data_IF_617157314853
#
_entry.id   IF_617157314853
#
_cell.length_a   1.000
_cell.length_b   1.000
_cell.length_c   1.000
_cell.angle_alpha   90.00
_cell.angle_beta   90.00
_cell.angle_gamma   90.00
#
_symmetry.space_group_name_H-M   'P 1'
#
loop_
_entity.id
_entity.type
_entity.pdbx_description
1 polymer ?
#
# COMPACT_ATOMS: atom_id res chain seq x y z
N UNK A 1 7.75 2.46 8.68
CA UNK A 1 6.30 1.62 9.43
C UNK A 1 6.46 2.47 10.89
N UNK A 2 5.16 2.76 11.19
CA UNK A 2 5.10 3.55 12.17
C UNK A 2 4.37 2.73 13.45
N UNK A 3 4.83 3.05 14.52
CA UNK A 3 4.27 2.42 15.78
C UNK A 3 4.18 3.36 16.97
N UNK A 4 2.79 3.60 17.33
CA UNK A 4 2.45 3.71 18.51
C UNK A 4 1.60 2.76 19.61
N UNK A 5 1.86 3.12 20.18
CA UNK A 5 1.26 2.68 21.84
C UNK A 5 -0.09 1.70 21.07
N UNK A 6 -1.12 2.12 20.71
CA UNK A 6 -2.39 1.55 20.40
C UNK A 6 -2.70 1.18 18.60
N UNK A 7 -1.60 1.07 18.10
CA UNK A 7 -1.50 0.48 16.57
C UNK A 7 -0.37 0.79 16.15
N UNK A 8 -0.07 -0.34 15.13
CA UNK A 8 1.37 0.16 13.87
C UNK A 8 0.84 -0.16 12.83
N UNK A 9 1.52 1.73 12.25
CA UNK A 9 0.92 1.83 10.65
C UNK A 9 2.11 1.07 9.78
N UNK A 10 1.45 0.11 9.00
CA UNK A 10 2.16 -0.65 7.53
C UNK A 10 2.16 0.95 6.25
N UNK A 11 3.32 0.93 5.94
CA UNK A 11 2.95 1.84 4.92
C UNK A 11 2.93 1.04 3.32
N UNK A 12 2.57 0.71 2.60
CA UNK A 12 1.97 0.58 1.66
C UNK A 12 2.59 1.74 0.45
N UNK A 13 3.25 1.38 -0.48
CA UNK A 13 3.66 2.28 -1.55
C UNK A 13 2.81 2.64 -2.39
N UNK A 14 2.75 4.09 -2.43
CA UNK A 14 1.95 4.91 -3.95
C UNK A 14 0.64 4.84 -3.25
N UNK A 15 -0.03 4.79 -1.76
CA UNK A 15 -1.28 3.90 -1.54
C UNK A 15 -2.08 5.40 -0.81
N UNK A 16 -1.07 6.34 -0.60
CA UNK A 16 -1.85 7.47 0.49
C UNK A 16 -0.64 7.29 1.80
N UNK A 17 0.38 6.53 2.07
CA UNK A 17 0.99 6.42 3.53
C UNK A 17 1.96 7.76 3.80
N UNK A 18 1.98 8.23 2.99
CA UNK A 18 2.80 9.34 3.16
C UNK A 18 2.12 10.68 3.77
N UNK A 19 0.92 10.56 3.44
CA UNK A 19 -0.65 11.78 4.56
C UNK A 19 -0.27 11.43 5.66
N UNK A 20 -0.56 9.76 5.84
CA UNK A 20 -1.35 9.53 7.01
C UNK A 20 0.43 9.62 7.96
N UNK A 21 1.42 9.11 7.38
CA UNK A 21 2.37 9.49 8.43
C UNK A 21 2.58 11.10 8.84
N UNK A 22 2.43 12.11 8.05
CA UNK A 22 2.76 13.58 8.38
C UNK A 22 2.04 13.67 9.05
N UNK A 23 0.41 13.64 8.81
CA UNK A 23 -0.66 13.33 9.43
C UNK A 23 -0.60 12.88 11.29
N UNK A 24 0.09 12.18 11.44
CA UNK A 24 -0.15 11.31 12.40
C UNK A 24 1.38 11.68 13.30
N UNK A 25 2.30 12.18 12.73
CA UNK A 25 3.82 12.85 13.39
C UNK A 25 2.89 14.26 13.92
N UNK A 26 2.70 15.16 12.95
CA UNK A 26 1.74 16.47 13.38
C UNK A 26 1.12 16.50 14.84
N UNK A 27 0.24 15.55 15.23
CA UNK A 27 -0.65 14.77 16.05
C UNK A 27 0.39 14.83 17.20
N UNK A 28 1.10 14.08 17.34
CA UNK A 28 2.17 13.14 18.24
C UNK A 28 3.42 14.48 18.19
N UNK A 29 3.32 15.49 17.54
CA UNK A 29 4.40 16.46 18.25
C UNK A 29 3.07 17.63 18.23
N UNK A 30 2.46 17.44 18.43
CA UNK A 30 1.40 18.28 19.07
C UNK A 30 0.83 17.86 20.77
N UNK A 31 1.16 16.84 20.85
CA UNK A 31 1.10 15.98 22.33
C UNK A 31 2.04 16.37 22.87
N UNK A 32 3.31 15.58 22.48
CA UNK A 32 4.59 15.90 23.07
C UNK A 32 4.91 17.61 23.49
N UNK A 33 4.34 18.82 22.75
CA UNK A 33 4.22 20.39 23.22
C UNK A 33 3.23 20.56 24.19
N UNK A 34 2.33 19.71 24.29
CA UNK A 34 1.69 19.97 25.04
C UNK A 34 1.95 19.58 26.57
N UNK A 35 2.53 18.24 26.72
CA UNK A 35 3.03 17.22 27.38
C UNK A 35 3.74 18.22 28.94
N UNK A 36 3.80 18.26 29.92
CA UNK A 36 4.70 18.40 31.00
C UNK A 36 5.79 17.67 30.85
N UNK A 37 6.93 18.97 31.78
CA UNK A 37 8.46 18.54 31.68
C UNK A 37 8.44 16.74 32.36
N UNK A 38 7.78 16.41 33.50
CA UNK A 38 7.38 15.11 33.88
C UNK A 38 7.25 14.08 33.07
N UNK A 39 6.44 14.50 32.45
CA UNK A 39 5.39 13.25 31.38
C UNK A 39 6.66 12.56 30.42
N UNK A 40 7.39 14.18 29.71
CA UNK A 40 7.78 13.75 28.90
C UNK A 40 9.42 12.90 29.44
N UNK A 41 9.67 13.39 30.78
CA UNK A 41 11.32 12.36 31.63
C UNK A 41 10.36 11.04 31.06
N UNK A 42 9.42 10.70 31.75
CA UNK A 42 9.03 9.67 32.10
C UNK A 42 8.87 8.87 30.78
N UNK A 43 7.95 9.06 29.89
CA UNK A 43 7.90 8.61 28.52
C UNK A 43 9.40 8.56 28.20
N UNK A 44 10.40 9.48 28.07
CA UNK A 44 11.83 9.41 27.60
C UNK A 44 12.69 8.08 28.17
N UNK A 45 12.63 7.85 29.30
CA UNK A 45 13.04 7.08 30.38
C UNK A 45 12.44 5.14 30.31
N UNK A 46 11.30 5.30 29.25
CA UNK A 46 10.64 3.98 29.21
C UNK A 46 9.10 3.83 30.50
N UNK A 47 8.96 5.04 31.09
CA UNK A 47 8.64 4.84 32.02
C UNK A 47 6.97 5.53 32.06
N UNK A 48 5.75 4.90 32.38
CA UNK A 48 4.46 5.58 31.84
C UNK A 48 4.03 5.88 30.51
N UNK A 49 2.57 6.34 30.79
CA UNK A 49 1.81 6.10 29.20
C UNK A 49 2.03 6.57 27.78
N UNK A 50 2.67 5.63 27.01
CA UNK A 50 3.16 5.50 25.85
C UNK A 50 2.66 6.00 25.01
N UNK A 51 1.52 6.81 24.97
CA UNK A 51 0.78 7.77 24.22
C UNK A 51 1.30 9.04 23.75
N UNK A 52 2.40 9.46 24.11
CA UNK A 52 3.50 10.65 23.59
C UNK A 52 4.35 10.25 22.42
N UNK A 53 4.44 8.82 22.69
CA UNK A 53 5.52 7.76 21.48
C UNK A 53 4.88 7.59 19.78
N UNK A 54 5.11 8.00 19.08
CA UNK A 54 5.20 7.61 17.86
C UNK A 54 6.62 7.12 17.64
N UNK A 55 6.86 5.83 17.04
CA UNK A 55 8.56 6.05 16.44
C UNK A 55 8.28 5.84 15.05
N UNK A 56 8.83 5.56 13.94
CA UNK A 56 9.24 5.79 12.75
C UNK A 56 9.95 4.18 12.76
N UNK A 57 9.85 3.55 11.90
CA UNK A 57 11.29 2.53 11.75
C UNK A 57 11.71 2.59 10.61
N UNK A 58 12.56 2.29 9.93
CA UNK A 58 13.42 2.51 8.76
C UNK A 58 14.03 1.05 8.94
N UNK A 59 13.40 0.30 8.24
CA UNK A 59 13.46 -1.34 7.84
C UNK A 59 13.70 -1.69 6.81
N UNK A 60 14.74 -2.67 6.85
CA UNK A 60 15.49 -3.62 5.14
C UNK A 60 14.37 -3.76 4.53
N UNK A 61 13.97 -3.46 2.97
CA UNK A 61 13.26 -3.36 2.00
C UNK A 61 13.22 -4.68 1.37
N UNK A 62 12.12 -5.58 2.35
CA UNK A 62 11.98 -7.66 2.02
C UNK A 62 11.63 -7.49 0.23
N UNK A 63 11.13 -6.54 -0.15
CA UNK A 63 10.68 -6.67 -1.78
C UNK A 63 11.49 -6.21 -2.58
N UNK A 64 12.97 -5.91 -2.34
CA UNK A 64 13.94 -5.13 -2.81
C UNK A 64 15.38 -5.24 -2.20
N UNK A 65 16.13 -6.26 -2.10
CA UNK A 65 17.42 -6.36 -0.41
C UNK A 65 18.21 -5.75 -0.79
N UNK A 66 18.66 -5.40 -2.40
CA UNK A 66 19.44 -4.58 -2.19
C UNK A 66 19.81 -3.40 -2.09
N UNK A 67 18.11 -2.36 -1.83
CA UNK A 67 17.85 -1.32 -1.51
C UNK A 67 18.06 -0.86 -0.08
N UNK A 68 18.52 0.30 0.41
CA UNK A 68 18.59 1.04 1.26
C UNK A 68 17.32 0.90 2.69
N UNK A 69 17.55 0.58 3.55
CA UNK A 69 16.32 0.81 4.48
C UNK A 69 15.05 1.75 3.94
N UNK A 70 13.97 1.50 4.42
CA UNK A 70 13.10 2.46 4.15
C UNK A 70 11.73 2.39 5.16
N UNK A 71 10.83 3.42 4.63
CA UNK A 71 9.42 3.43 5.77
C UNK A 71 8.68 2.49 5.35
N UNK A 72 8.86 1.24 4.47
CA UNK A 72 7.73 0.22 3.70
C UNK A 72 7.58 -1.36 4.79
N UNK A 73 8.26 -0.78 5.66
CA UNK A 73 7.74 -2.41 6.31
C UNK A 73 6.71 -3.38 6.39
N UNK A 74 6.77 -4.45 6.44
CA UNK A 74 5.67 -5.19 6.27
C UNK A 74 5.41 -6.03 7.79
N UNK A 75 4.38 -6.58 7.88
CA UNK A 75 3.71 -7.21 8.95
C UNK A 75 5.00 -8.30 9.37
N UNK A 76 5.39 -8.74 8.62
CA UNK A 76 6.15 -10.12 8.95
C UNK A 76 7.77 -9.58 10.15
N UNK A 77 7.60 -8.35 9.76
CA UNK A 77 8.75 -7.46 10.63
C UNK A 77 8.42 -6.60 11.25
N UNK A 78 7.27 -6.50 12.17
CA UNK A 78 6.53 -6.05 13.30
C UNK A 78 7.19 -6.49 14.46
N UNK A 79 8.04 -5.79 15.06
CA UNK A 79 8.92 -6.46 16.48
C UNK A 79 7.60 -7.09 17.44
N UNK A 80 8.18 -8.26 18.16
CA UNK A 80 7.40 -9.33 18.38
C UNK A 80 6.51 -8.11 19.94
N UNK A 81 6.65 -7.06 20.35
CA UNK A 81 6.27 -6.69 21.17
C UNK A 81 4.76 -5.86 21.04
N UNK A 82 4.87 -5.50 19.42
CA UNK A 82 3.61 -4.77 18.92
C UNK A 82 2.99 -5.71 17.76
N UNK A 83 3.40 -6.80 17.78
CA UNK A 83 2.59 -7.58 17.36
C UNK A 83 0.63 -8.64 17.44
N UNK A 84 0.68 -7.62 18.61
CA UNK A 84 -0.99 -7.76 19.03
C UNK A 84 -1.89 -6.54 19.23
N UNK A 85 -0.67 -5.31 18.25
CA UNK A 85 -1.65 -4.48 17.95
C UNK A 85 -2.24 -4.21 17.02
N UNK A 86 -3.56 -3.94 16.96
CA UNK A 86 -4.13 -3.11 15.36
C UNK A 86 -3.35 -2.66 14.81
N UNK A 87 -3.24 -3.17 13.39
CA UNK A 87 -2.80 -2.70 12.23
C UNK A 87 -3.37 -1.79 11.17
N UNK A 88 -2.94 -0.69 10.50
CA UNK A 88 -3.83 0.15 9.83
C UNK A 88 -2.85 0.57 9.16
N UNK A 89 -3.44 0.26 7.33
CA UNK A 89 -2.85 0.84 6.00
C UNK A 89 -3.44 1.50 5.10
N UNK A 90 -3.17 2.15 4.27
CA UNK A 90 -4.45 2.47 3.50
C UNK A 90 -4.30 1.83 2.33
N UNK A 91 -5.40 1.27 2.18
CA UNK A 91 -5.95 0.91 0.86
C UNK A 91 -5.90 2.30 -0.19
N UNK A 92 -5.78 1.59 -1.89
CA UNK A 92 -5.54 2.10 -3.30
C UNK A 92 -6.59 1.04 -4.03
N UNK A 93 -7.38 1.74 -4.55
CA UNK A 93 -8.06 1.50 -5.69
C UNK A 93 -7.00 0.58 -6.84
N UNK A 94 -7.08 -1.10 -7.01
CA UNK A 94 -5.91 -1.30 -7.54
C UNK A 94 -6.11 -0.84 -9.01
N UNK A 95 -7.20 -0.55 -9.46
CA UNK A 95 -6.94 0.50 -11.10
C UNK A 95 -6.16 1.73 -11.07
N UNK A 96 -6.83 2.41 -9.53
CA UNK A 96 -5.99 3.32 -10.13
C UNK A 96 -4.22 3.51 -9.80
N UNK A 97 -4.70 2.59 -8.78
CA UNK A 97 -2.83 2.21 -8.45
C UNK A 97 -2.04 1.84 -9.91
N UNK A 98 -2.05 0.96 -10.71
CA UNK A 98 -1.64 0.28 -11.66
C UNK A 98 -1.57 2.01 -12.70
N UNK A 99 -2.53 2.13 -12.73
CA UNK A 99 -2.65 4.04 -14.08
C UNK A 99 -1.44 4.72 -13.43
N UNK A 100 -1.54 4.81 -11.86
CA UNK A 100 -0.50 5.44 -10.95
C UNK A 100 1.27 5.24 -11.37
N UNK A 101 1.12 4.03 -11.08
CA UNK A 101 2.38 2.95 -11.17
C UNK A 101 3.03 3.11 -12.91
N UNK A 102 2.43 3.26 -13.58
CA UNK A 102 2.74 3.49 -15.04
C UNK A 102 3.02 4.93 -15.57
N UNK A 103 1.96 5.79 -14.87
CA UNK A 103 2.27 7.62 -15.02
C UNK A 103 3.33 8.09 -14.03
N UNK A 104 3.69 7.11 -13.68
CA UNK A 104 4.81 7.49 -12.34
C UNK A 104 6.32 7.24 -12.99
N UNK A 105 6.48 6.55 -13.83
CA UNK A 105 7.48 5.94 -14.66
C UNK A 105 9.09 5.59 -13.80
N UNK A 106 8.48 4.78 -12.83
CA UNK A 106 9.38 4.51 -11.58
C UNK A 106 10.52 2.66 -12.98
N UNK A 107 9.45 2.22 -12.85
CA UNK A 107 10.15 1.29 -13.67
C UNK A 107 10.58 1.37 -14.93
N UNK A 108 10.48 2.59 -15.26
CA UNK A 108 11.49 3.27 -16.63
C UNK A 108 13.04 3.25 -16.24
N UNK A 109 13.44 3.67 -15.05
CA UNK A 109 14.20 4.51 -14.19
C UNK A 109 15.32 2.71 -13.40
N UNK A 110 14.31 2.29 -13.23
CA UNK A 110 14.35 1.31 -12.25
C UNK A 110 13.75 -0.33 -13.13
N UNK A 111 14.13 -0.59 -14.11
CA UNK A 111 13.66 -2.09 -14.88
C UNK A 111 13.85 -3.07 -14.08
N UNK A 112 13.08 -3.91 -13.96
CA UNK A 112 12.86 -4.83 -13.28
C UNK A 112 13.83 -6.43 -13.69
N UNK A 113 14.55 -6.26 -14.93
CA UNK A 113 15.58 -6.88 -15.34
C UNK A 113 16.31 -6.11 -16.55
N UNK A 114 17.62 -6.36 -16.93
CA UNK A 114 18.71 -5.57 -17.59
C UNK A 114 17.92 -5.65 -19.03
N UNK A 115 18.36 -4.31 -18.83
CA UNK A 115 17.80 -3.56 -20.56
C UNK A 115 17.71 -4.83 -21.83
N UNK A 116 18.81 -5.73 -21.99
CA UNK A 116 19.06 -6.68 -22.95
C UNK A 116 18.15 -7.47 -22.97
N UNK A 117 17.89 -8.51 -21.33
CA UNK A 117 16.83 -8.79 -21.45
C UNK A 117 15.10 -8.64 -21.50
N UNK A 118 15.19 -7.60 -21.44
CA UNK A 118 13.51 -6.81 -21.31
C UNK A 118 13.78 -6.39 -23.30
N UNK A 119 14.08 -5.93 -23.64
CA UNK A 119 14.02 -5.97 -25.41
C UNK A 119 13.69 -7.02 -26.10
N UNK A 120 13.05 -8.14 -25.70
CA UNK A 120 12.61 -9.28 -26.58
C UNK A 120 10.97 -9.46 -26.36
N UNK A 121 10.94 -9.33 -24.67
CA UNK A 121 9.66 -9.06 -24.74
C UNK A 121 8.76 -8.04 -24.83
N UNK A 122 9.91 -6.65 -24.58
CA UNK A 122 9.37 -5.17 -24.45
C UNK A 122 10.05 -4.68 -25.25
N UNK A 123 10.51 -4.27 -26.80
CA UNK A 123 10.90 -3.66 -27.97
C UNK A 123 10.84 -2.39 -27.54
N UNK A 124 9.98 -1.39 -27.13
CA UNK A 124 9.37 -0.20 -27.11
C UNK A 124 10.32 0.27 -25.82
N UNK A 125 10.88 -0.42 -25.05
CA UNK A 125 10.86 0.02 -23.68
C UNK A 125 12.12 1.33 -23.46
N UNK A 126 11.84 2.41 -22.89
CA UNK A 126 10.67 2.14 -21.49
C UNK A 126 10.11 2.95 -22.06
N UNK A 127 9.65 3.31 -23.42
CA UNK A 127 8.20 3.69 -23.86
C UNK A 127 6.86 3.46 -24.22
N UNK A 128 6.77 2.49 -23.56
CA UNK A 128 5.32 1.35 -23.47
C UNK A 128 4.34 1.90 -23.31
N UNK A 129 3.26 1.21 -23.86
CA UNK A 129 1.93 1.30 -23.92
C UNK A 129 1.66 1.03 -22.75
N UNK A 130 0.20 1.41 -22.04
CA UNK A 130 -0.07 1.09 -20.81
C UNK A 130 -0.23 -0.83 -20.77
N UNK A 131 -1.45 -1.38 -22.13
CA UNK A 131 -1.27 -2.48 -21.84
C UNK A 131 0.20 -2.76 -21.93
N UNK A 132 1.17 -2.68 -22.34
CA UNK A 132 2.51 -3.56 -22.54
C UNK A 132 3.03 -3.26 -21.01
N UNK A 133 2.62 -2.05 -20.57
CA UNK A 133 3.17 -1.51 -18.92
C UNK A 133 2.52 -2.83 -18.14
N UNK A 134 1.32 -3.37 -18.25
CA UNK A 134 0.03 -4.38 -17.31
C UNK A 134 1.35 -5.62 -17.63
N UNK A 135 1.49 -6.04 -18.84
CA UNK A 135 1.96 -7.29 -19.39
C UNK A 135 3.93 -7.24 -18.00
N UNK A 136 4.33 -5.85 -18.43
CA UNK A 136 5.56 -5.92 -17.23
C UNK A 136 5.39 -5.91 -15.95
N UNK A 137 3.92 -5.50 -15.32
CA UNK A 137 3.62 -5.86 -13.98
C UNK A 137 3.68 -7.35 -14.12
N UNK A 138 3.18 -8.04 -14.82
CA UNK A 138 3.43 -9.61 -14.97
C UNK A 138 4.43 -10.41 -14.49
N UNK A 139 5.42 -9.51 -15.34
CA UNK A 139 6.93 -10.04 -14.99
C UNK A 139 7.55 -9.58 -13.57
N UNK A 140 6.92 -8.60 -13.30
CA UNK A 140 7.52 -8.23 -11.78
C UNK A 140 6.58 -8.99 -10.79
N UNK A 141 5.72 -9.21 -11.04
CA UNK A 141 4.71 -10.52 -10.04
C UNK A 141 5.77 -11.87 -10.06
N UNK A 142 6.35 -12.17 -11.20
CA UNK A 142 7.26 -13.68 -11.56
C UNK A 142 8.61 -13.31 -11.19
N UNK A 143 8.72 -12.32 -11.10
CA UNK A 143 10.41 -12.46 -10.62
C UNK A 143 10.49 -12.28 -8.57
N UNK A 144 9.17 -11.60 -7.88
CA UNK A 144 8.78 -11.46 -7.12
C UNK A 144 8.58 -12.86 -6.22
N UNK A 145 8.09 -13.75 -6.90
CA UNK A 145 8.19 -15.23 -6.92
C UNK A 145 9.30 -16.50 -7.07
N UNK A 146 10.13 -15.63 -7.56
CA UNK A 146 11.56 -16.51 -7.70
C UNK A 146 11.61 -16.86 -9.24
N UNK A 147 10.66 -16.31 -10.05
CA UNK A 147 10.70 -16.64 -11.57
C UNK A 147 9.71 -17.60 -11.56
N UNK A 148 8.88 -18.34 -11.12
CA UNK A 148 7.80 -18.67 -11.25
C UNK A 148 6.10 -18.63 -10.92
N UNK A 149 5.07 -18.55 -11.43
CA UNK A 149 3.80 -17.56 -11.38
C UNK A 149 2.87 -18.53 -11.51
N UNK A 150 3.04 -20.14 -11.15
CA UNK A 150 1.99 -21.22 -11.50
C UNK A 150 0.73 -20.80 -11.03
N UNK A 151 0.00 -19.83 -10.10
CA UNK A 151 -1.02 -19.59 -9.78
C UNK A 151 -1.29 -18.60 -10.59
N UNK A 152 -0.92 -17.85 -11.47
CA UNK A 152 -1.07 -16.86 -12.75
C UNK A 152 -1.05 -15.44 -11.88
N UNK A 153 -0.71 -15.02 -10.36
CA UNK A 153 -1.12 -13.89 -9.56
C UNK A 153 -0.52 -12.90 -10.29
N UNK A 154 -1.25 -11.69 -10.06
CA UNK A 154 -0.85 -10.41 -10.30
C UNK A 154 0.13 -9.68 -9.42
N UNK A 155 0.95 -8.77 -9.73
CA UNK A 155 1.98 -8.31 -8.60
C UNK A 155 1.25 -7.50 -7.78
N UNK A 156 -0.22 -6.80 -7.62
CA UNK A 156 -0.75 -5.99 -6.77
C UNK A 156 -0.75 -7.08 -5.45
N UNK A 157 -1.18 -8.42 -5.73
CA UNK A 157 -1.97 -9.51 -4.92
C UNK A 157 -0.39 -9.69 -4.69
N UNK A 158 0.29 -10.22 -5.37
CA UNK A 158 1.61 -10.60 -4.40
C UNK A 158 1.82 -9.76 -3.37
N UNK A 159 1.78 -8.67 -3.73
CA UNK A 159 2.07 -7.36 -3.08
C UNK A 159 1.33 -6.89 -1.77
N UNK A 160 -0.53 -7.12 -1.83
CA UNK A 160 -0.63 -7.04 -0.69
C UNK A 160 -0.15 -8.36 0.33
N UNK A 161 -0.06 -9.67 -0.20
CA UNK A 161 0.24 -10.52 1.06
C UNK A 161 1.53 -10.35 1.41
N UNK A 162 2.75 -10.30 0.40
CA UNK A 162 3.95 -9.51 1.21
C UNK A 162 3.70 -8.78 2.65
N UNK A 163 2.90 -7.72 2.47
CA UNK A 163 2.67 -6.43 3.21
C UNK A 163 2.17 -7.16 4.64
N UNK A 164 0.78 -7.53 4.12
CA UNK A 164 -0.54 -8.07 5.07
C UNK A 164 0.10 -9.51 5.75
N UNK A 165 0.40 -10.47 5.54
CA UNK A 165 1.06 -11.98 6.43
C UNK A 165 2.02 -12.18 7.32
N UNK A 166 1.52 -12.83 8.44
CA UNK A 166 2.50 -13.14 8.95
C UNK A 166 3.89 -13.97 8.22
N UNK A 167 3.52 -14.45 7.16
CA UNK A 167 4.54 -15.56 6.53
C UNK A 167 3.93 -15.79 5.27
N UNK A 168 4.60 -14.53 4.40
CA UNK A 168 4.06 -14.15 3.12
C UNK A 168 4.47 -15.25 1.82
N UNK A 169 5.49 -15.78 2.28
CA UNK A 169 5.87 -16.90 1.40
C UNK A 169 4.72 -18.40 1.27
N UNK A 170 4.31 -18.98 2.41
CA UNK A 170 3.63 -19.71 2.74
C UNK A 170 2.01 -19.40 2.30
N UNK A 171 1.62 -18.10 2.34
CA UNK A 171 0.20 -17.95 2.09
C UNK A 171 0.49 -17.85 0.66
N UNK A 172 1.36 -17.14 -0.14
CA UNK A 172 1.91 -17.04 -1.35
C UNK A 172 1.72 -18.22 -2.51
N UNK A 173 2.43 -19.45 -1.40
CA UNK A 173 2.25 -21.01 -2.16
C UNK A 173 0.89 -21.42 -2.33
N UNK A 174 -0.03 -21.18 -0.95
CA UNK A 174 -1.35 -21.57 -1.51
C UNK A 174 -2.37 -20.47 -2.07
N UNK A 175 -2.12 -19.57 -2.63
CA UNK A 175 -3.18 -18.25 -3.11
C UNK A 175 -4.22 -18.90 -4.04
N UNK A 176 -4.95 -19.49 -3.77
CA UNK A 176 -6.02 -19.83 -5.35
C UNK A 176 -7.25 -19.25 -4.55
N UNK A 177 -8.24 -19.52 -5.91
CA UNK A 177 -9.36 -19.40 -6.15
C UNK A 177 -10.37 -19.61 -4.91
N UNK A 178 -10.51 -21.46 -4.34
CA UNK A 178 -11.04 -21.65 -3.41
C UNK A 178 -10.07 -21.50 -2.09
N UNK A 179 -9.17 -21.09 -1.63
CA UNK A 179 -8.63 -20.33 -0.64
C UNK A 179 -9.65 -18.92 -0.34
N UNK A 180 -9.07 -18.05 -1.60
CA UNK A 180 -10.17 -16.64 -1.27
C UNK A 180 -11.41 -17.19 -0.94
N UNK A 181 -12.24 -17.56 -1.59
CA UNK A 181 -13.29 -17.88 -1.36
C UNK A 181 -14.29 -18.22 -0.06
N UNK A 182 -13.22 -19.45 0.54
CA UNK A 182 -13.20 -19.79 2.29
C UNK A 182 -13.22 -18.66 3.13
N UNK A 183 -12.76 -17.30 2.75
CA UNK A 183 -12.66 -16.27 3.99
C UNK A 183 -11.63 -17.21 4.89
N UNK A 184 -10.91 -18.37 4.98
CA UNK A 184 -10.21 -18.57 5.55
C UNK A 184 -8.75 -17.89 6.34
N UNK A 185 -8.14 -17.36 4.78
CA UNK A 185 -7.02 -16.14 4.89
C UNK A 185 -7.49 -14.74 5.56
N UNK A 186 -8.64 -14.62 6.15
CA UNK A 186 -9.27 -13.29 7.48
C UNK A 186 -8.39 -13.24 8.95
N UNK A 187 -8.50 -14.30 8.89
CA UNK A 187 -8.12 -14.87 10.42
C UNK A 187 -6.57 -14.30 10.60
N UNK A 188 -5.59 -14.71 9.20
CA UNK A 188 -4.18 -14.56 9.25
C UNK A 188 -4.27 -12.98 9.39
N UNK A 189 -5.01 -12.42 8.67
CA UNK A 189 -4.60 -10.29 8.88
C UNK A 189 -4.90 -10.33 10.37
N UNK A 190 -5.62 -10.81 11.23
CA UNK A 190 -5.76 -10.23 12.60
C UNK A 190 -6.41 -8.97 12.37
N UNK A 191 -6.06 -8.19 13.36
CA UNK A 191 -7.16 -6.60 13.39
C UNK A 191 -6.60 -5.81 12.26
N UNK A 192 -6.51 -5.72 11.05
CA UNK A 192 -6.79 -4.85 10.01
C UNK A 192 -7.28 -3.91 9.86
N UNK A 193 -7.51 -2.85 10.07
CA UNK A 193 -7.97 -1.71 9.78
C UNK A 193 -7.14 -0.87 7.71
N UNK A 194 -8.29 -1.21 6.84
CA UNK A 194 -7.54 -0.59 5.54
C UNK A 194 -8.74 1.02 5.42
N UNK A 195 -7.79 1.56 5.71
CA UNK A 195 -7.76 2.93 5.40
C UNK A 195 -8.36 3.12 3.83
N UNK A 196 -9.21 4.24 2.84
CA UNK A 196 -9.22 4.23 1.86
C UNK A 196 -8.98 5.43 1.09
N UNK A 197 -7.76 5.60 0.26
CA UNK A 197 -7.18 6.39 -0.26
C UNK A 197 -8.60 7.88 -0.74
N UNK A 198 -9.15 7.64 -1.27
CA UNK A 198 -9.99 8.50 -1.71
C UNK A 198 -11.12 9.27 -0.27
N UNK A 199 -10.86 9.08 0.75
CA UNK A 199 -11.56 9.26 2.01
C UNK A 199 -10.45 9.67 2.75
N UNK A 200 -9.11 9.62 2.69
CA UNK A 200 -8.44 9.17 3.65
C UNK A 200 -7.88 10.35 5.02
N UNK A 201 -8.45 11.59 4.57
CA UNK A 201 -8.45 12.48 5.82
C UNK A 201 -9.79 11.95 6.57
N UNK A 202 -11.09 11.84 6.46
CA UNK A 202 -11.93 11.48 7.11
C UNK A 202 -11.93 10.25 7.93
N UNK A 203 -11.81 9.07 6.78
CA UNK A 203 -11.39 8.04 7.69
C UNK A 203 -10.32 8.10 8.39
N UNK A 204 -8.90 8.36 8.30
CA UNK A 204 -7.54 8.63 9.30
C UNK A 204 -8.57 9.21 10.83
N UNK A 205 -9.56 10.38 10.70
CA UNK A 205 -9.75 10.82 11.98
C UNK A 205 -10.78 10.11 12.34
N UNK A 206 -11.68 9.34 11.94
CA UNK A 206 -12.40 8.17 12.44
C UNK A 206 -11.82 7.20 12.63
N UNK A 207 -10.89 6.80 12.27
CA UNK A 207 -10.00 5.53 13.10
C UNK A 207 -9.30 6.05 14.37
N UNK A 208 -8.88 6.95 14.48
CA UNK A 208 -8.25 7.67 15.92
C UNK A 208 -9.41 7.97 16.68
N UNK A 209 -10.48 8.33 16.42
CA UNK A 209 -11.59 8.37 17.48
C UNK A 209 -11.59 6.89 18.17
N UNK A 210 -11.80 5.97 17.18
CA UNK A 210 -12.10 4.84 17.72
C UNK A 210 -10.80 4.15 18.54
N UNK A 211 -9.60 4.94 18.36
CA UNK A 211 -8.43 4.47 19.23
C UNK A 211 -8.18 5.84 20.38
N UNK A 212 -9.42 6.35 20.65
CA UNK A 212 -9.57 7.16 21.92
C UNK A 212 -8.44 8.32 21.74
N UNK A 213 -8.12 9.37 20.49
CA UNK A 213 -7.60 10.32 20.12
C UNK A 213 -8.78 11.19 19.97
N UNK A 214 -8.44 12.51 20.86
CA UNK A 214 -9.31 13.80 21.14
C UNK A 214 -9.76 14.48 19.81
N UNK A 215 -10.54 14.99 19.88
CA UNK A 215 -11.83 15.83 18.64
C UNK A 215 -10.26 16.58 18.51
N UNK A 216 -9.57 17.60 19.07
CA UNK A 216 -8.74 18.62 18.70
C UNK A 216 -7.90 17.23 17.27
N UNK A 217 -7.35 16.18 17.67
CA UNK A 217 -6.23 15.47 17.09
C UNK A 217 -6.71 14.76 15.62
N UNK A 218 -8.56 14.80 15.63
CA UNK A 218 -9.34 14.15 15.05
C UNK A 218 -9.38 15.85 13.91
N UNK A 219 -9.43 17.06 14.18
CA UNK A 219 -9.61 18.17 13.48
C UNK A 219 -8.42 18.07 12.76
N UNK A 220 -7.16 17.75 13.21
CA UNK A 220 -5.73 17.96 12.59
C UNK A 220 -5.83 16.93 11.53
N UNK A 221 -6.02 16.07 11.80
CA UNK A 221 -6.25 14.99 10.52
C UNK A 221 -7.28 15.45 9.44
N UNK A 222 -8.38 15.68 9.61
CA UNK A 222 -9.54 16.38 8.95
C UNK A 222 -8.78 17.70 8.07
N UNK A 223 -8.01 18.69 8.90
CA UNK A 223 -8.00 19.76 8.24
C UNK A 223 -6.52 19.52 7.45
N UNK A 224 -5.43 18.50 7.47
CA UNK A 224 -4.33 18.09 7.00
C UNK A 224 -4.06 18.18 5.87
N UNK A 225 -2.96 18.98 4.89
CA UNK A 225 -3.28 19.23 3.59
C UNK A 225 -2.94 17.81 2.80
N UNK A 226 -3.06 17.78 1.49
CA UNK A 226 -2.85 16.10 1.12
C UNK A 226 -1.18 16.59 0.34
N UNK A 227 -0.94 15.19 0.37
CA UNK A 227 0.76 15.07 0.40
C UNK A 227 0.96 14.40 -1.16
N UNK A 228 1.77 14.97 -1.84
CA UNK A 228 2.23 14.25 -2.74
C UNK A 228 1.23 14.05 -3.85
N UNK A 229 0.44 14.98 -4.55
CA UNK A 229 -0.63 14.65 -5.62
C UNK A 229 0.34 14.57 -6.81
N UNK A 230 -0.29 13.71 -7.23
CA UNK A 230 0.30 13.64 -9.10
C UNK A 230 -0.34 14.63 -9.60
N UNK A 231 0.22 15.70 -10.48
CA UNK A 231 -0.28 17.25 -10.88
C UNK A 231 -1.32 16.66 -11.93
N UNK A 232 -2.53 16.97 -11.59
CA UNK A 232 -3.65 16.83 -12.89
C UNK A 232 -2.45 17.90 -13.97
N UNK A 233 -2.25 17.24 -15.47
CA UNK A 233 -2.09 17.92 -16.42
C UNK A 233 -1.14 17.06 -17.42
N UNK A 234 -1.32 15.80 -17.47
CA UNK A 234 -0.88 14.58 -18.77
C UNK A 234 -2.65 14.01 -19.25
N UNK A 235 -2.36 13.75 -20.35
CA UNK A 235 -3.26 12.82 -20.55
C UNK A 235 -3.37 11.53 -19.93
N UNK A 236 -4.61 11.23 -19.06
CA UNK A 236 -4.03 9.69 -18.02
C UNK A 236 -4.26 8.75 -18.87
N UNK A 237 -3.74 7.65 -18.43
CA UNK A 237 -3.51 6.41 -19.35
C UNK A 237 -4.77 5.71 -19.53
N UNK A 238 -5.00 5.31 -20.87
CA UNK A 238 -6.95 4.91 -20.98
C UNK A 238 -6.77 3.41 -21.01
N UNK A 239 -7.67 2.93 -20.51
CA UNK A 239 -7.96 1.77 -20.07
C UNK A 239 -8.54 1.12 -21.58
N UNK A 240 -8.15 0.32 -21.88
CA UNK A 240 -8.57 -1.05 -22.94
C UNK A 240 -9.23 -1.68 -22.09
N UNK A 241 -10.27 -2.52 -23.33
CA UNK A 241 -11.07 -3.64 -22.91
C UNK A 241 -9.96 -5.18 -23.00
N UNK A 242 -8.84 -4.96 -23.23
CA UNK A 242 -8.09 -6.26 -22.89
C UNK A 242 -7.23 -5.34 -21.81
N UNK A 243 -6.99 -4.88 -21.24
CA UNK A 243 -6.30 -4.49 -19.83
C UNK A 243 -7.44 -4.80 -18.96
N UNK A 244 -8.63 -4.78 -19.05
CA UNK A 244 -9.63 -4.63 -18.13
C UNK A 244 -9.84 -5.95 -17.78
N UNK A 245 -9.88 -6.93 -18.39
CA UNK A 245 -10.50 -8.24 -18.28
C UNK A 245 -8.67 -8.91 -18.12
N UNK A 246 -7.30 -8.19 -18.40
CA UNK A 246 -5.88 -9.12 -17.94
C UNK A 246 -6.08 -8.82 -16.97
N UNK A 247 -6.21 -7.46 -16.18
CA UNK A 247 -6.20 -7.04 -14.87
C UNK A 247 -7.15 -7.80 -14.13
N UNK A 248 -8.33 -8.20 -14.43
CA UNK A 248 -9.64 -9.02 -14.07
C UNK A 248 -8.64 -10.53 -13.53
N UNK A 249 -8.00 -10.87 -14.65
CA UNK A 249 -7.70 -12.19 -14.18
C UNK A 249 -6.56 -12.14 -13.88
N UNK A 250 -5.52 -11.28 -13.40
CA UNK A 250 -4.07 -11.63 -12.46
C UNK A 250 -4.85 -11.07 -10.88
N UNK A 251 -5.27 -10.23 -10.93
CA UNK A 251 -5.56 -9.35 -9.67
C UNK A 251 -6.96 -9.70 -9.31
N UNK A 252 -7.84 -10.47 -9.56
CA UNK A 252 -9.29 -11.18 -9.45
C UNK A 252 -9.14 -11.86 -7.92
N UNK A 253 -7.75 -12.07 -7.16
CA UNK A 253 -8.18 -12.49 -5.87
C UNK A 253 -7.47 -10.96 -4.89
N UNK A 254 -7.46 -10.07 -5.74
CA UNK A 254 -6.94 -9.27 -4.75
C UNK A 254 -8.12 -8.36 -4.95
N UNK A 255 -9.01 -8.27 -5.99
CA UNK A 255 -10.26 -7.73 -5.91
C UNK A 255 -11.41 -8.28 -4.75
N UNK A 256 -11.11 -9.67 -4.74
CA UNK A 256 -11.97 -10.50 -3.89
C UNK A 256 -12.10 -10.48 -2.57
N UNK A 257 -10.47 -10.39 -2.15
CA UNK A 257 -10.17 -10.05 -1.02
C UNK A 257 -10.69 -8.76 -0.47
N UNK A 258 -9.97 -7.51 -1.23
CA UNK A 258 -10.45 -6.35 -0.80
C UNK A 258 -12.24 -6.02 -0.41
N UNK A 259 -12.76 -6.86 -1.44
CA UNK A 259 -14.63 -6.88 -1.88
C UNK A 259 -14.74 -7.61 0.03
N UNK A 260 -14.13 -8.29 0.29
CA UNK A 260 -14.60 -9.22 1.96
C UNK A 260 -14.27 -8.20 2.73
N UNK A 261 -13.07 -7.50 2.92
CA UNK A 261 -12.71 -6.58 3.55
C UNK A 261 -13.38 -5.17 3.47
N UNK A 262 -14.65 -5.13 2.87
CA UNK A 262 -15.87 -3.83 2.42
C UNK A 262 -15.00 -2.76 1.40
N UNK A 263 -14.09 -2.92 0.72
CA UNK A 263 -13.09 -1.92 -0.30
C UNK A 263 -13.96 -2.57 -1.42
N UNK A 264 -15.27 -2.58 -2.10
CA UNK A 264 -15.61 -2.69 -3.38
C UNK A 264 -14.85 -1.56 -4.60
N UNK A 265 -14.05 -1.99 -5.54
CA UNK A 265 -13.67 -1.45 -6.57
C UNK A 265 -14.29 -1.49 -7.91
N UNK A 266 -15.46 -0.87 -8.64
CA UNK A 266 -15.67 -1.05 -10.22
C UNK A 266 -15.28 -1.16 -10.99
N UNK A 267 -14.75 -1.99 -11.88
CA UNK A 267 -13.49 -1.60 -13.39
C UNK A 267 -13.57 -0.14 -13.48
N UNK A 268 -12.72 0.47 -14.34
CA UNK A 268 -13.24 1.66 -14.62
C UNK A 268 -13.69 1.85 -16.29
N UNK A 269 -14.40 3.04 -16.89
CA UNK A 269 -14.37 2.97 -18.29
C UNK A 269 -13.52 2.27 -18.65
N UNK A 270 -13.86 1.89 -20.30
CA UNK A 270 -13.04 1.37 -21.61
C UNK A 270 -13.05 3.10 -22.25
N UNK A 271 -11.86 3.61 -22.44
CA UNK A 271 -11.79 4.84 -23.29
C UNK A 271 -11.76 3.92 -24.91
N UNK A 272 -12.99 4.23 -25.55
CA UNK A 272 -13.44 3.73 -26.74
C UNK A 272 -13.04 4.62 -27.88
N UNK A 273 -11.68 5.14 -27.62
CA UNK A 273 -11.01 6.39 -28.91
C UNK A 273 -11.44 7.12 -29.59
N UNK A 274 -12.37 7.98 -29.00
CA UNK A 274 -12.63 8.80 -30.04
C UNK A 274 -11.26 9.67 -30.18
N UNK A 275 -10.80 9.61 -31.33
CA UNK A 275 -9.68 10.59 -31.56
C UNK A 275 -9.95 12.26 -30.72
N UNK A 276 -9.35 12.58 -30.45
CA UNK A 276 -9.07 13.63 -30.24
C UNK A 276 -9.43 14.85 -31.92
N UNK A 277 -10.59 15.43 -31.61
CA UNK A 277 -10.85 16.50 -32.44
C UNK A 277 -9.93 17.25 -32.61
N UNK A 278 -8.62 17.39 -33.14
CA UNK A 278 -7.68 18.69 -33.44
C UNK A 278 -8.84 19.74 -33.58
#
# INVERSE_FOLDING_TARGET
>A
MLITSRFVVLNVPKSGSSFVRAALKAVYARRRARAGVGERLRAAAGFGDSDLFLRELMLPNVRLPDRAPDQHGVRAQVPPQYRQLPLVAVARNPWDKLRSEYEYRWWADHPPLPFRALRGGFPRFPDLSFDEFLRLSDLIAERKLGGLNPLGLGNLTVEFVQFFWPDPAAALAGLNDNHVASGAWEHALGDLTLLRQDRLNAELAAFLARHGFGEDEQAMCLAHPRVNETRPGGTRAAWTAWGIEHVRAREGRLFAMLDRLGHRYPPPAVDNGAPATV
#
